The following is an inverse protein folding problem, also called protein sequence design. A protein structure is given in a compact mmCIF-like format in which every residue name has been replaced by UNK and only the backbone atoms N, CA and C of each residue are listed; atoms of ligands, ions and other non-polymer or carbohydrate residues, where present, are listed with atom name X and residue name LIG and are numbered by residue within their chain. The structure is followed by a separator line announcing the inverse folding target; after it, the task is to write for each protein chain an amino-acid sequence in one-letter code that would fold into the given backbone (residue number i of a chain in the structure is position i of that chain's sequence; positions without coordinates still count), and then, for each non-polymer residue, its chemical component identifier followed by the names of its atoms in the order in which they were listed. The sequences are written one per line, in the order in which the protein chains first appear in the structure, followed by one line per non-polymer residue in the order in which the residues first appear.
data_IF_761353638593
#
_entry.id   IF_761353638593
#
_cell.length_a   1.000
_cell.length_b   1.000
_cell.length_c   1.000
_cell.angle_alpha   90.00
_cell.angle_beta   90.00
_cell.angle_gamma   90.00
#
_symmetry.space_group_name_H-M   'P 1'
#
loop_
_entity.id
_entity.type
_entity.pdbx_description
1 polymer ?
#
# COMPACT_ATOMS: atom_id res chain seq x y z
N UNK A 1 -7.35 -3.85 -13.37
CA UNK A 1 -8.68 -4.05 -12.37
C UNK A 1 -9.60 -4.14 -13.24
N UNK A 2 -10.53 -5.17 -12.99
CA UNK A 2 -11.91 -5.32 -13.64
C UNK A 2 -12.61 -4.21 -12.68
N UNK A 3 -13.07 -3.23 -13.34
CA UNK A 3 -14.45 -2.51 -13.09
C UNK A 3 -14.24 -1.86 -11.81
N UNK A 4 -13.15 -0.77 -11.48
CA UNK A 4 -13.44 0.36 -10.37
C UNK A 4 -14.29 1.27 -11.14
N UNK A 5 -15.04 1.99 -10.35
CA UNK A 5 -16.22 2.74 -11.05
C UNK A 5 -15.70 4.62 -10.84
N UNK A 6 -15.67 4.92 -11.95
CA UNK A 6 -15.12 6.61 -12.31
C UNK A 6 -14.82 7.50 -11.12
N UNK A 7 -16.02 7.42 -10.04
CA UNK A 7 -15.61 8.13 -8.58
C UNK A 7 -14.96 7.38 -7.26
N UNK A 8 -14.74 5.87 -7.85
CA UNK A 8 -13.72 5.48 -6.86
C UNK A 8 -12.12 5.90 -7.51
N UNK A 9 -12.30 5.85 -9.05
CA UNK A 9 -10.68 5.84 -9.72
C UNK A 9 -10.41 7.52 -9.63
N UNK A 10 -11.05 8.45 -9.47
CA UNK A 10 -11.11 10.00 -9.31
C UNK A 10 -9.98 9.98 -8.63
N UNK A 11 -10.31 9.12 -7.09
CA UNK A 11 -9.82 8.98 -5.41
C UNK A 11 -8.36 8.87 -5.87
N UNK A 12 -7.57 7.88 -6.57
CA UNK A 12 -6.52 7.33 -6.96
C UNK A 12 -5.40 8.33 -6.79
N UNK A 13 -5.90 9.23 -7.76
CA UNK A 13 -4.71 10.22 -8.10
C UNK A 13 -4.95 11.39 -7.79
N UNK A 14 -3.78 12.60 -7.68
CA UNK A 14 -4.11 13.69 -7.26
C UNK A 14 -3.18 14.57 -8.14
N UNK A 15 -3.95 15.55 -8.68
CA UNK A 15 -3.35 17.01 -9.69
C UNK A 15 -2.18 17.79 -9.46
N UNK A 16 -2.84 17.81 -7.75
CA UNK A 16 -1.53 18.85 -7.17
C UNK A 16 -0.46 18.13 -6.90
N UNK A 17 0.70 19.12 -6.82
CA UNK A 17 1.95 18.60 -6.60
C UNK A 17 2.56 18.79 -5.12
N UNK A 18 1.20 19.89 -4.54
CA UNK A 18 1.76 20.33 -3.00
C UNK A 18 2.12 19.77 -2.10
N UNK A 19 2.22 18.66 -1.95
CA UNK A 19 3.04 16.89 -1.11
C UNK A 19 3.71 16.61 -1.78
N UNK A 20 4.43 16.85 -2.94
CA UNK A 20 5.01 15.57 -3.64
C UNK A 20 6.61 16.23 -3.39
N UNK A 21 7.63 15.03 -2.86
CA UNK A 21 9.01 15.00 -1.81
C UNK A 21 9.85 15.30 -3.41
N UNK A 22 10.81 16.13 -3.15
CA UNK A 22 11.83 16.27 -3.85
C UNK A 22 12.21 15.08 -5.19
N UNK A 23 12.60 14.21 -4.27
CA UNK A 23 13.01 12.84 -5.01
C UNK A 23 12.15 12.45 -6.18
N UNK A 24 10.45 12.20 -5.73
CA UNK A 24 9.36 12.25 -6.53
C UNK A 24 9.40 12.70 -7.75
N UNK A 25 9.28 14.65 -7.19
CA UNK A 25 10.14 15.59 -8.67
C UNK A 25 10.45 14.82 -9.28
N UNK A 26 12.46 14.70 -8.99
CA UNK A 26 12.90 14.35 -9.95
C UNK A 26 12.66 13.38 -10.61
N UNK A 27 12.25 12.52 -10.16
CA UNK A 27 11.94 11.14 -11.04
C UNK A 27 10.23 10.72 -11.51
N UNK A 28 9.88 11.87 -11.56
CA UNK A 28 8.36 11.64 -12.23
C UNK A 28 8.55 12.03 -13.90
N UNK A 29 9.60 12.96 -14.12
CA UNK A 29 9.60 13.69 -15.52
C UNK A 29 8.60 13.83 -16.47
N UNK A 30 7.31 14.37 -15.15
CA UNK A 30 6.25 14.74 -16.12
C UNK A 30 5.24 13.77 -16.63
N UNK A 31 5.62 11.69 -16.49
CA UNK A 31 5.16 10.89 -17.29
C UNK A 31 4.16 10.15 -15.89
N UNK A 32 4.76 10.40 -14.76
CA UNK A 32 4.10 9.04 -13.54
C UNK A 32 2.86 9.86 -12.82
N UNK A 33 1.63 9.14 -12.45
CA UNK A 33 0.34 9.08 -11.67
C UNK A 33 1.43 9.32 -10.36
N UNK A 34 0.50 10.91 -9.89
CA UNK A 34 0.59 11.23 -8.36
C UNK A 34 -0.62 10.29 -8.01
N UNK A 35 -0.13 9.33 -7.01
CA UNK A 35 -1.21 8.73 -5.89
C UNK A 35 -1.65 9.79 -5.38
N UNK A 36 -3.15 9.81 -4.61
CA UNK A 36 -3.12 10.78 -3.64
C UNK A 36 -2.61 10.69 -2.35
N UNK A 37 -3.20 11.39 -1.56
CA UNK A 37 -2.86 11.61 -0.22
C UNK A 37 -3.65 10.06 0.65
N UNK A 38 -4.72 9.97 0.84
CA UNK A 38 -5.43 8.46 0.66
C UNK A 38 -4.57 7.43 0.55
N UNK A 39 -4.08 6.87 -0.65
CA UNK A 39 -3.53 5.98 -0.99
C UNK A 39 -1.91 6.54 -0.33
N UNK A 40 -2.11 7.06 -0.56
CA UNK A 40 -0.31 7.55 0.26
C UNK A 40 -0.12 6.98 1.84
N UNK A 41 -1.27 7.81 2.30
CA UNK A 41 -1.55 7.14 4.28
C UNK A 41 -1.64 5.52 3.87
N UNK A 42 -2.42 4.68 3.25
CA UNK A 42 -2.76 3.68 3.30
C UNK A 42 -1.53 3.12 3.30
N UNK A 43 -0.30 3.13 2.33
CA UNK A 43 0.83 2.68 2.13
C UNK A 43 2.14 2.63 3.68
N UNK A 44 1.77 3.81 3.94
CA UNK A 44 2.78 4.00 4.85
C UNK A 44 1.97 3.35 6.06
N UNK A 45 0.90 3.63 6.35
CA UNK A 45 0.11 2.70 7.46
C UNK A 45 0.58 1.42 7.41
N UNK A 46 0.03 0.88 6.38
CA UNK A 46 1.18 -0.79 5.69
C UNK A 46 2.45 -1.13 5.76
N UNK A 47 3.68 -0.23 5.64
CA UNK A 47 4.63 -0.17 5.72
C UNK A 47 5.37 -0.07 7.16
N UNK A 48 4.61 0.71 8.11
CA UNK A 48 4.77 0.78 9.09
C UNK A 48 4.22 -0.51 9.88
N UNK A 49 3.54 -1.34 9.53
CA UNK A 49 2.89 -2.76 9.97
C UNK A 49 3.74 -3.72 9.55
N UNK A 50 4.21 -3.53 8.59
CA UNK A 50 5.20 -4.46 7.43
C UNK A 50 6.51 -4.72 8.33
N UNK A 51 6.95 -3.44 9.09
CA UNK A 51 8.57 -3.36 9.82
C UNK A 51 8.16 -3.75 10.98
N UNK A 52 7.01 -3.67 11.73
CA UNK A 52 6.57 -4.22 12.91
C UNK A 52 6.42 -5.46 12.80
N UNK A 53 6.12 -6.11 11.54
CA UNK A 53 5.98 -7.56 11.89
C UNK A 53 7.29 -8.43 11.32
N UNK A 54 8.24 -7.46 10.59
CA UNK A 54 9.40 -7.90 10.21
C UNK A 54 10.05 -9.41 10.57
N UNK A 55 10.28 -9.62 11.68
CA UNK A 55 10.86 -10.83 12.37
C UNK A 55 10.03 -11.99 12.29
N UNK A 56 8.49 -11.67 11.82
CA UNK A 56 7.74 -12.64 12.07
C UNK A 56 7.18 -13.33 10.09
N UNK A 57 7.84 -12.33 9.38
CA UNK A 57 7.84 -12.70 7.94
C UNK A 57 7.73 -14.01 7.19
N UNK A 58 8.66 -14.58 7.24
CA UNK A 58 9.27 -15.84 7.09
C UNK A 58 8.77 -16.94 7.45
N UNK A 59 8.02 -16.76 9.02
CA UNK A 59 7.74 -18.14 9.97
C UNK A 59 6.24 -17.81 9.55
N UNK A 60 5.51 -17.31 9.21
CA UNK A 60 4.07 -17.08 9.18
C UNK A 60 3.59 -16.80 7.88
N UNK A 61 2.70 -17.99 7.83
CA UNK A 61 2.39 -18.49 6.58
C UNK A 61 0.79 -17.42 6.01
N UNK A 62 0.16 -16.57 7.23
CA UNK A 62 -0.84 -16.10 6.91
C UNK A 62 -0.53 -14.31 7.28
N UNK A 63 1.28 -14.20 7.35
CA UNK A 63 1.60 -12.85 7.44
C UNK A 63 0.49 -11.62 6.57
N UNK A 64 0.62 -12.07 5.28
CA UNK A 64 -0.25 -11.03 4.33
C UNK A 64 -1.69 -10.38 4.91
N UNK A 65 -2.39 -11.46 5.65
CA UNK A 65 -3.73 -10.95 6.31
C UNK A 65 -3.62 -10.73 7.36
N UNK A 66 -2.64 -10.82 8.24
CA UNK A 66 -1.99 -9.86 9.63
C UNK A 66 -1.83 -8.96 9.79
N UNK A 67 -1.21 -8.76 8.73
CA UNK A 67 -0.75 -7.26 7.85
C UNK A 67 -1.96 -6.12 7.28
N UNK A 68 -2.37 -6.74 6.57
CA UNK A 68 -3.73 -6.89 6.21
C UNK A 68 -4.86 -6.12 7.01
N UNK A 69 -5.22 -6.91 7.90
CA UNK A 69 -6.17 -6.35 9.09
C UNK A 69 -5.53 -5.53 10.35
N UNK A 70 -4.43 -5.41 10.16
CA UNK A 70 -3.84 -4.63 11.31
C UNK A 70 -3.46 -3.19 10.54
N UNK A 71 -3.09 -3.44 9.32
CA UNK A 71 -3.57 -2.14 8.57
C UNK A 71 -4.83 -1.60 8.73
N UNK A 72 -5.82 -2.03 8.27
CA UNK A 72 -7.50 -1.71 8.12
C UNK A 72 -7.73 -1.13 9.75
N UNK A 73 -7.51 -1.83 10.96
CA UNK A 73 -7.46 -1.36 12.28
C UNK A 73 -7.40 0.25 12.41
N UNK A 74 -5.80 0.50 11.71
CA UNK A 74 -5.03 1.37 12.17
C UNK A 74 -5.95 2.50 11.49
N UNK A 75 -5.89 2.75 9.71
CA UNK A 75 -6.39 3.72 8.89
C UNK A 75 -8.47 3.16 9.06
N UNK A 76 -8.94 2.69 9.95
CA UNK A 76 -10.61 2.62 9.91
C UNK A 76 -10.65 3.23 11.07
N UNK A 77 -9.60 3.68 11.93
CA UNK A 77 -10.11 4.86 12.94
C UNK A 77 -9.52 6.38 12.35
N UNK A 78 -9.14 6.62 10.75
CA UNK A 78 -8.43 7.78 10.25
C UNK A 78 -10.28 8.31 9.33
N UNK A 79 -10.69 8.86 9.93
CA UNK A 79 -11.77 9.30 9.23
C UNK A 79 -11.60 10.48 7.85
N UNK A 80 -10.01 10.51 7.55
CA UNK A 80 -9.89 11.68 6.63
C UNK A 80 -9.32 10.72 5.21
N UNK A 81 -9.22 9.66 5.34
CA UNK A 81 -9.37 8.62 4.19
C UNK A 81 -10.32 8.70 3.04
N UNK A 82 -10.24 9.33 2.18
CA UNK A 82 -10.99 9.17 0.93
C UNK A 82 -12.56 9.59 1.54
N UNK A 83 -12.36 10.77 2.14
CA UNK A 83 -13.26 11.69 2.49
C UNK A 83 -13.76 13.03 1.61
N UNK A 84 -13.50 12.68 0.93
CA UNK A 84 -13.86 13.97 -0.07
C UNK A 84 -15.86 13.59 0.14
N UNK A 85 -16.29 14.72 -0.38
CA UNK A 85 -18.06 15.07 -0.36
C UNK A 85 -18.62 14.40 -1.47
N UNK A 86 -17.69 14.07 -2.72
CA UNK A 86 -17.96 13.43 -3.88
C UNK A 86 -18.05 12.04 -3.44
N UNK A 87 -17.21 11.15 -2.25
CA UNK A 87 -17.06 10.02 -2.02
C UNK A 87 -18.30 9.96 -1.10
N UNK A 88 -18.44 10.51 -0.01
CA UNK A 88 -19.28 10.24 1.11
C UNK A 88 -20.69 10.40 -0.02
N UNK A 89 -21.02 10.99 -0.53
CA UNK A 89 -22.05 11.05 -1.15
C UNK A 89 -22.40 9.58 -2.12
N UNK A 90 -21.52 9.15 -2.73
CA UNK A 90 -21.02 7.85 -3.54
C UNK A 90 -21.78 6.84 -2.72
N UNK A 91 -20.77 6.55 -1.13
CA UNK A 91 -20.80 5.72 -0.55
C UNK A 91 -22.53 6.05 0.31
N UNK A 92 -23.18 6.93 0.28
CA UNK A 92 -24.48 6.84 1.77
C UNK A 92 -25.61 6.00 1.51
N UNK A 93 -25.61 5.53 0.33
CA UNK A 93 -26.71 4.08 0.21
C UNK A 93 -26.34 2.88 0.62
N UNK A 94 -25.58 2.83 0.76
CA UNK A 94 -24.55 1.49 0.22
C UNK A 94 -24.13 0.63 1.72
N UNK A 95 -23.89 -0.41 1.97
CA UNK A 95 -24.13 -0.96 3.15
C UNK A 95 -22.54 -0.39 4.15
N UNK A 96 -22.53 -0.38 5.42
CA UNK A 96 -21.46 0.42 6.49
C UNK A 96 -19.97 -0.36 6.31
N UNK A 97 -20.47 -1.73 6.29
CA UNK A 97 -19.08 -3.04 6.22
C UNK A 97 -18.62 -3.02 4.54
N UNK A 98 -19.52 -2.79 3.72
CA UNK A 98 -19.55 -3.15 2.34
C UNK A 98 -19.71 -1.87 1.17
N UNK A 99 -19.20 -0.96 1.50
CA UNK A 99 -18.73 0.04 0.47
C UNK A 99 -17.88 0.06 0.04
N UNK A 100 -17.69 1.31 -1.54
CA UNK A 100 -16.47 0.98 -2.39
C UNK A 100 -15.75 1.39 -1.73
N UNK A 101 -15.63 2.51 -0.57
CA UNK A 101 -14.44 3.25 0.03
C UNK A 101 -13.77 2.34 0.54
N UNK A 102 -14.56 1.44 1.86
CA UNK A 102 -14.04 0.18 2.53
C UNK A 102 -13.17 -1.03 1.12
N UNK A 103 -13.86 -0.78 0.27
CA UNK A 103 -13.60 -1.88 -0.97
C UNK A 103 -11.86 -1.49 -1.24
N UNK A 104 -12.02 -0.22 -1.45
CA UNK A 104 -10.87 0.55 -2.25
C UNK A 104 -9.42 0.44 -1.25
N UNK A 105 -9.50 0.86 0.48
CA UNK A 105 -8.92 0.64 1.17
C UNK A 105 -8.61 -1.21 1.23
N UNK A 106 -9.46 -1.78 1.10
CA UNK A 106 -8.78 -3.54 1.42
C UNK A 106 -8.28 -3.57 -0.53
N UNK A 107 -8.96 -3.50 -1.05
CA UNK A 107 -7.45 -3.52 -2.52
C UNK A 107 -6.36 -2.60 -2.59
N UNK A 108 -6.27 -1.55 -1.75
CA UNK A 108 -5.06 -0.65 -2.30
C UNK A 108 -3.92 -1.34 -1.32
N UNK A 109 -4.30 -1.69 0.23
CA UNK A 109 -3.29 -2.06 1.12
C UNK A 109 -3.07 -3.61 0.81
N UNK A 110 -3.74 -4.27 0.06
CA UNK A 110 -3.69 -5.81 -0.03
C UNK A 110 -2.72 -5.85 -1.09
N UNK A 111 -2.52 -4.73 -2.45
CA UNK A 111 -1.93 -4.98 -3.65
C UNK A 111 -0.61 -4.80 -2.87
N UNK A 112 -0.28 -3.25 -2.22
CA UNK A 112 0.74 -2.68 -1.50
C UNK A 112 1.44 -3.84 -0.47
N UNK A 113 1.24 -4.90 0.29
CA UNK A 113 1.49 -5.67 1.09
C UNK A 113 2.02 -6.86 0.15
N UNK A 114 1.63 -7.59 -0.88
CA UNK A 114 1.71 -8.25 -1.77
C UNK A 114 2.72 -7.83 -2.41
N UNK A 115 3.09 -6.87 -2.65
CA UNK A 115 4.00 -5.99 -3.59
C UNK A 115 5.52 -6.14 -3.06
N UNK A 116 5.25 -5.39 -1.76
CA UNK A 116 5.92 -5.67 -0.18
C UNK A 116 6.67 -6.63 0.10
N UNK A 117 6.12 -8.04 0.54
CA UNK A 117 6.43 -9.19 0.29
C UNK A 117 7.12 -9.80 -1.23
N UNK A 118 6.84 -9.72 -2.02
CA UNK A 118 7.15 -9.80 -3.32
C UNK A 118 9.12 -9.33 -3.06
N UNK A 119 9.07 -7.65 -2.64
CA UNK A 119 10.46 -7.16 -2.46
C UNK A 119 10.70 -7.91 -1.76
N UNK A 120 10.42 -8.08 -0.65
CA UNK A 120 11.42 -8.77 0.95
C UNK A 120 11.99 -10.26 0.16
N UNK A 121 11.27 -10.80 -0.22
CA UNK A 121 11.51 -12.03 -0.50
C UNK A 121 12.72 -12.08 -1.44
N UNK A 122 12.50 -11.28 -2.51
CA UNK A 122 13.62 -10.65 -3.56
C UNK A 122 15.07 -10.67 -2.91
N UNK A 123 15.06 -9.50 -1.99
CA UNK A 123 16.07 -9.23 -0.84
C UNK A 123 17.01 -9.82 -0.56
N UNK A 124 15.59 -10.94 0.28
CA UNK A 124 16.61 -11.96 1.31
C UNK A 124 17.17 -12.67 0.23
N UNK A 125 16.51 -13.71 -0.98
CA UNK A 125 17.18 -14.69 -1.80
C UNK A 125 18.58 -14.03 -2.15
N UNK A 126 18.87 -12.83 -2.61
CA UNK A 126 19.92 -12.13 -3.10
C UNK A 126 20.76 -11.74 -1.64
N UNK A 127 20.14 -11.70 -0.83
CA UNK A 127 21.32 -12.17 0.36
C UNK A 127 21.47 -13.02 0.51
N UNK A 128 21.12 -14.33 0.38
CA UNK A 128 21.75 -15.50 0.66
C UNK A 128 22.71 -15.74 -0.37
N UNK A 129 22.26 -15.95 -1.61
CA UNK A 129 23.17 -16.35 -3.05
C UNK A 129 24.16 -15.58 -2.70
N UNK A 130 24.24 -14.13 -2.44
CA UNK A 130 25.53 -12.96 -2.30
C UNK A 130 26.44 -13.73 -1.27
N UNK A 131 26.20 -13.92 -0.08
CA UNK A 131 26.47 -15.15 0.92
C UNK A 131 27.43 -15.81 0.79
N UNK A 132 26.18 -16.96 -0.15
CA UNK A 132 27.04 -18.16 -0.74
C UNK A 132 28.14 -18.07 -1.47
N UNK A 133 27.91 -17.45 -2.30
CA UNK A 133 29.19 -17.13 -2.90
C UNK A 133 30.60 -16.38 -2.21
N UNK A 134 30.50 -15.22 -1.85
CA UNK A 134 31.46 -14.72 -0.84
C UNK A 134 32.31 -15.84 0.10
N UNK A 135 31.52 -16.73 0.80
CA UNK A 135 32.47 -18.47 1.56
C UNK A 135 32.69 -19.07 0.55
N UNK A 136 32.73 -19.34 -1.03
CA UNK A 136 32.91 -19.59 -2.05
C UNK A 136 34.67 -19.55 -2.74
N UNK A 137 34.83 -17.83 -2.21
CA UNK A 137 36.04 -17.33 -2.91
C UNK A 137 36.57 -17.28 -1.44
N UNK A 138 36.49 -17.63 -0.06
CA UNK A 138 37.33 -17.51 1.06
C UNK A 138 38.04 -18.92 1.31
N UNK A 139 37.90 -19.89 0.74
CA UNK A 139 38.75 -21.15 0.61
C UNK A 139 39.03 -21.63 -0.94
#
# INVERSE_FOLDING_TARGET
MKNICDICDSQLTETENEETSSLLKLKNRGMLLNASKSVRNICITAEYIFRMEHGNILTNKTILNKICMKTMNEIGQDSSIFNSDTMIDHIKNQDIFDNHRNQLMKLIKEYYTRLRLHHFSRMHTLNIEGNNIRRKFQN
#
